data_IF_757135705711
#
_entry.id   IF_757135705711
#
_cell.length_a   1.000
_cell.length_b   1.000
_cell.length_c   1.000
_cell.angle_alpha   90.00
_cell.angle_beta   90.00
_cell.angle_gamma   90.00
#
_symmetry.space_group_name_H-M   'P 1'
#
loop_
_entity.id
_entity.type
_entity.pdbx_description
1 polymer ?
#
# COMPACT_ATOMS: atom_id res chain seq x y z
N UNK A 1 -5.81 19.23 -4.47
CA UNK A 1 -5.03 20.42 -4.13
C UNK A 1 -3.41 20.02 -4.27
N UNK A 2 -2.43 20.40 -5.40
CA UNK A 2 -1.71 20.03 -5.59
C UNK A 2 -0.20 20.74 -4.37
N UNK A 3 0.49 20.02 -3.82
CA UNK A 3 1.78 20.60 -3.03
C UNK A 3 2.77 21.47 -4.19
N UNK A 4 3.59 22.46 -4.00
CA UNK A 4 4.09 23.03 -4.55
C UNK A 4 5.49 21.87 -4.77
N UNK A 5 6.30 21.81 -5.68
CA UNK A 5 7.52 21.17 -6.16
C UNK A 5 7.76 19.70 -5.64
N UNK A 6 6.14 19.26 -5.79
CA UNK A 6 6.09 17.77 -5.62
C UNK A 6 5.29 17.15 -7.05
N UNK A 7 5.63 15.70 -6.88
CA UNK A 7 5.34 14.66 -8.19
C UNK A 7 4.82 13.64 -7.58
N UNK A 8 3.58 13.28 -8.55
CA UNK A 8 2.90 12.00 -7.97
C UNK A 8 3.55 10.76 -8.22
N UNK A 9 3.23 9.82 -6.88
CA UNK A 9 4.02 8.83 -7.23
C UNK A 9 2.95 7.47 -6.85
N UNK A 10 3.19 6.64 -6.90
CA UNK A 10 2.57 5.54 -6.68
C UNK A 10 3.19 4.41 -6.04
N UNK A 11 3.15 4.35 -4.46
CA UNK A 11 4.22 3.30 -4.24
C UNK A 11 3.14 2.14 -3.33
N UNK A 12 4.22 0.95 -3.27
CA UNK A 12 3.19 -0.22 -2.69
C UNK A 12 2.74 -0.08 -1.28
N UNK A 13 1.24 0.15 -1.45
CA UNK A 13 0.54 -0.24 0.05
C UNK A 13 1.35 -1.03 0.76
N UNK A 14 1.69 0.05 1.97
CA UNK A 14 3.01 -0.99 2.93
C UNK A 14 2.01 -1.87 3.96
N UNK A 15 0.47 -2.04 4.05
CA UNK A 15 -0.33 -2.96 4.78
C UNK A 15 -0.61 -3.86 4.46
N UNK A 16 -0.94 -3.99 3.31
CA UNK A 16 -0.78 -5.54 2.29
C UNK A 16 0.74 -5.93 1.39
N UNK A 17 1.40 -5.40 1.59
CA UNK A 17 2.75 -5.64 0.83
C UNK A 17 2.49 -5.49 -0.48
N UNK A 18 1.90 -4.32 -0.95
CA UNK A 18 1.93 -3.99 -2.71
C UNK A 18 0.93 -5.24 -2.94
N UNK A 19 0.39 -6.39 -2.63
CA UNK A 19 -0.37 -7.29 -2.90
C UNK A 19 -1.89 -6.62 -3.13
N UNK A 20 -2.91 -5.93 -2.46
CA UNK A 20 -3.87 -5.37 -2.71
C UNK A 20 -4.74 -6.24 -1.76
N UNK A 21 -3.95 -7.26 -0.89
CA UNK A 21 -4.93 -8.58 -0.30
C UNK A 21 -4.40 -8.62 0.98
N UNK A 22 -4.80 -8.99 1.88
CA UNK A 22 -4.95 -9.32 3.41
C UNK A 22 -5.12 -10.71 3.64
N UNK A 23 -4.57 -11.25 4.37
CA UNK A 23 -4.95 -12.88 4.76
C UNK A 23 -5.88 -12.57 6.58
N UNK A 24 -7.12 -12.77 6.26
CA UNK A 24 -7.65 -13.00 7.17
C UNK A 24 -8.15 -14.21 8.10
N UNK A 25 -8.05 -14.39 9.32
CA UNK A 25 -8.54 -15.53 9.82
C UNK A 25 -9.75 -16.37 9.73
N UNK A 26 -10.47 -17.13 9.09
CA UNK A 26 -11.77 -18.08 9.00
C UNK A 26 -11.66 -18.98 10.17
N UNK A 27 -12.55 -18.59 11.43
CA UNK A 27 -13.14 -20.03 12.18
C UNK A 27 -14.54 -20.68 11.92
N UNK A 28 -14.50 -21.73 11.37
CA UNK A 28 -15.61 -22.45 10.89
C UNK A 28 -15.70 -23.93 11.90
N UNK A 29 -16.39 -23.57 13.11
CA UNK A 29 -16.68 -24.92 14.33
C UNK A 29 -15.38 -25.18 14.49
N UNK A 30 -14.85 -26.11 14.84
CA UNK A 30 -13.08 -26.06 15.08
C UNK A 30 -12.50 -26.40 14.54
N UNK A 31 -12.55 -25.94 13.01
CA UNK A 31 -11.13 -25.71 12.02
C UNK A 31 -11.09 -24.23 11.97
N UNK A 32 -9.56 -24.04 12.19
CA UNK A 32 -9.04 -22.32 11.47
C UNK A 32 -7.92 -22.62 10.34
N UNK A 33 -9.35 -21.52 9.14
CA UNK A 33 -8.03 -21.54 8.00
C UNK A 33 -8.26 -20.17 7.75
N UNK A 34 -7.24 -19.63 6.49
CA UNK A 34 -7.06 -18.41 6.07
C UNK A 34 -7.44 -18.21 5.28
N UNK A 35 -8.46 -17.05 4.89
CA UNK A 35 -8.96 -16.59 3.32
C UNK A 35 -7.80 -14.73 3.31
N UNK A 36 -7.71 -15.27 1.75
CA UNK A 36 -7.24 -13.90 1.43
C UNK A 36 -8.60 -13.21 0.64
N UNK A 37 -8.69 -11.57 1.56
CA UNK A 37 -9.71 -10.84 1.02
C UNK A 37 -8.70 -9.48 0.64
N UNK A 38 -9.77 -8.60 -0.23
CA UNK A 38 -9.19 -7.44 -0.41
C UNK A 38 -8.71 -6.22 0.52
N UNK A 39 -7.53 -6.29 0.28
CA UNK A 39 -7.02 -4.22 1.15
C UNK A 39 -8.37 -3.42 1.51
N UNK A 40 -8.86 -3.25 2.37
CA UNK A 40 -9.79 -2.47 2.34
C UNK A 40 -8.88 -0.59 2.16
N UNK A 41 -8.12 -0.87 2.84
CA UNK A 41 -7.31 1.01 2.83
C UNK A 41 -7.00 1.01 1.26
N UNK A 42 -6.81 0.15 0.72
CA UNK A 42 -6.32 0.58 -0.77
C UNK A 42 -7.01 -0.05 -1.79
N UNK A 43 -8.35 -0.21 -1.18
CA UNK A 43 -9.66 -0.72 -2.22
C UNK A 43 -9.07 -2.09 -3.18
N UNK A 44 -8.18 -2.86 -3.16
CA UNK A 44 -7.42 -3.64 -3.33
C UNK A 44 -6.48 -3.18 -4.51
N UNK A 45 -6.33 -2.26 -4.65
CA UNK A 45 -5.21 -1.98 -5.64
C UNK A 45 -3.54 -2.13 -5.35
N UNK A 46 -3.26 -2.46 -4.20
CA UNK A 46 -2.35 -2.76 -3.69
C UNK A 46 -0.91 -1.54 -3.35
N UNK A 47 -0.86 -0.17 -4.46
CA UNK A 47 -0.72 0.95 -3.98
C UNK A 47 -1.37 1.82 -3.72
N UNK A 48 -1.39 2.80 -3.22
CA UNK A 48 -1.54 4.58 -3.01
C UNK A 48 -0.85 5.27 -3.54
N UNK A 49 -1.46 6.36 -4.25
CA UNK A 49 -0.85 7.53 -4.79
C UNK A 49 -1.06 8.74 -3.90
N UNK A 50 0.31 9.09 -3.72
CA UNK A 50 0.80 10.27 -3.38
C UNK A 50 1.71 11.12 -3.57
N UNK A 51 1.57 12.58 -2.95
CA UNK A 51 2.41 13.70 -3.64
C UNK A 51 3.65 13.45 -3.07
N UNK A 52 4.85 13.66 -3.39
CA UNK A 52 5.96 13.57 -2.97
C UNK A 52 6.78 14.43 -3.51
N UNK A 53 7.06 15.17 -2.35
CA UNK A 53 7.94 16.58 -2.52
C UNK A 53 10.01 16.36 -3.05
N UNK A 54 9.90 16.77 -4.41
CA UNK A 54 11.54 16.76 -4.84
C UNK A 54 12.23 16.51 -3.92
N UNK A 55 12.68 17.35 -3.26
CA UNK A 55 14.16 16.95 -1.87
C UNK A 55 13.25 15.36 -1.78
N UNK A 56 11.99 14.86 -1.10
CA UNK A 56 12.28 13.45 -0.49
C UNK A 56 12.60 12.74 -1.60
N UNK A 57 12.24 12.65 -2.82
CA UNK A 57 12.37 12.11 -4.13
C UNK A 57 13.52 11.79 -4.03
N UNK A 58 14.79 13.22 -4.53
CA UNK A 58 16.23 13.36 -4.59
C UNK A 58 16.57 12.29 -3.55
N UNK A 59 16.44 12.60 -2.32
CA UNK A 59 16.88 11.93 -1.03
C UNK A 59 17.12 10.28 -1.19
N UNK A 60 15.79 9.75 -1.36
CA UNK A 60 15.23 8.10 -2.36
C UNK A 60 16.16 7.35 -3.16
N UNK A 61 16.24 8.69 -4.62
CA UNK A 61 17.00 8.66 -5.55
C UNK A 61 18.65 8.11 -5.55
N UNK A 62 19.18 8.82 -3.93
CA UNK A 62 20.38 8.96 -4.29
C UNK A 62 21.04 7.52 -3.30
N UNK A 63 19.92 7.31 -2.20
CA UNK A 63 19.66 6.31 -1.31
C UNK A 63 19.81 4.98 -1.66
N UNK A 64 19.23 4.70 -3.07
CA UNK A 64 19.44 3.81 -3.52
C UNK A 64 20.43 3.18 -4.88
#
# INVERSE_FOLDING_TARGET
MQPDHSVWVREPYRACDGTGKQRVPVRVAHSQWSRRVLCESCEGAGQVACWVGLAELRRLLDEA
#
